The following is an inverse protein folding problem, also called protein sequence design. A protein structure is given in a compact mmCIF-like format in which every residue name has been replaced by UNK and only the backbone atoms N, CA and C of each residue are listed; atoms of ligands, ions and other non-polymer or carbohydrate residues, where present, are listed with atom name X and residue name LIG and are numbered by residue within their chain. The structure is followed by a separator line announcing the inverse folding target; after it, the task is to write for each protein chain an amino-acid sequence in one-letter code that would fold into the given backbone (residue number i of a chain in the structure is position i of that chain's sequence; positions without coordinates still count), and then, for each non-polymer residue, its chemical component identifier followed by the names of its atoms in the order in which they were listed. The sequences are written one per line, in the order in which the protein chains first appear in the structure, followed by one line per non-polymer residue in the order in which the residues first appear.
data_IF_864059533338
#
_entry.id   IF_864059533338
#
_cell.length_a   1.000
_cell.length_b   1.000
_cell.length_c   1.000
_cell.angle_alpha   90.00
_cell.angle_beta   90.00
_cell.angle_gamma   90.00
#
_symmetry.space_group_name_H-M   'P 1'
#
loop_
_entity.id
_entity.type
_entity.pdbx_description
1 polymer ?
#
# COMPACT_ATOMS: atom_id res chain seq x y z
N UNK A 1 6.50 -6.70 -3.22
CA UNK A 1 7.29 -6.88 -3.83
C UNK A 1 7.28 -6.97 -5.39
N UNK A 2 8.38 -6.65 -5.75
CA UNK A 2 8.87 -6.68 -6.55
C UNK A 2 9.03 -8.08 -7.33
N UNK A 3 8.83 -8.09 -8.79
CA UNK A 3 8.73 -9.52 -9.31
C UNK A 3 10.45 -9.77 -9.59
N UNK A 4 10.95 -11.07 -8.96
CA UNK A 4 12.17 -11.23 -8.98
C UNK A 4 12.49 -11.71 -10.44
N UNK A 5 13.57 -10.59 -10.85
CA UNK A 5 14.46 -10.93 -12.30
C UNK A 5 15.66 -11.67 -11.55
N UNK A 6 16.12 -12.91 -12.35
CA UNK A 6 16.88 -13.76 -11.98
C UNK A 6 18.61 -13.15 -12.67
N UNK A 7 18.23 -12.11 -13.26
CA UNK A 7 19.93 -11.16 -13.83
C UNK A 7 19.85 -10.44 -13.14
N UNK A 8 19.42 -10.42 -11.45
CA UNK A 8 19.35 -9.81 -10.36
C UNK A 8 21.03 -10.36 -9.48
N UNK A 9 21.85 -9.35 -9.53
CA UNK A 9 22.96 -9.96 -8.34
C UNK A 9 22.81 -9.39 -6.96
N UNK A 10 23.23 -9.65 -6.01
CA UNK A 10 23.45 -9.41 -5.19
C UNK A 10 25.05 -8.74 -4.99
N UNK A 11 24.84 -7.11 -4.71
CA UNK A 11 26.93 -6.41 -5.28
C UNK A 11 27.47 -6.42 -3.85
N UNK A 12 28.54 -6.84 -3.76
CA UNK A 12 29.28 -6.43 -2.38
C UNK A 12 31.04 -6.20 -2.96
N UNK A 13 31.06 -5.01 -3.10
CA UNK A 13 32.25 -4.46 -3.87
C UNK A 13 33.20 -4.10 -2.26
N UNK A 14 34.31 -4.38 -1.92
CA UNK A 14 34.83 -3.78 -1.07
C UNK A 14 36.55 -2.95 -1.36
N UNK A 15 35.83 -1.57 -2.15
CA UNK A 15 37.40 -1.24 -3.04
C UNK A 15 38.27 -0.18 -2.13
N UNK A 16 37.55 -0.46 -0.59
CA UNK A 16 38.21 0.47 0.79
C UNK A 16 38.65 -0.81 1.56
N UNK A 17 38.67 -1.97 0.86
CA UNK A 17 38.95 -2.59 1.86
C UNK A 17 38.51 -2.48 3.68
N UNK A 18 37.70 -2.72 3.94
CA UNK A 18 36.90 -2.28 5.38
C UNK A 18 35.83 -3.50 6.17
N UNK A 19 35.34 -4.01 5.04
CA UNK A 19 34.46 -5.26 5.42
C UNK A 19 34.76 -6.06 5.85
N UNK A 20 35.95 -6.52 5.34
CA UNK A 20 36.73 -7.72 5.93
C UNK A 20 35.70 -8.91 5.49
N UNK A 21 35.31 -10.05 6.52
CA UNK A 21 34.38 -11.03 6.26
C UNK A 21 33.10 -10.56 5.80
N UNK A 22 32.38 -10.91 4.87
CA UNK A 22 31.20 -10.17 4.15
C UNK A 22 30.22 -11.49 4.15
N UNK A 23 30.33 -12.65 4.93
CA UNK A 23 29.28 -13.51 4.66
C UNK A 23 28.29 -13.35 5.15
N UNK A 24 28.39 -12.74 6.24
CA UNK A 24 26.76 -12.30 7.17
C UNK A 24 26.37 -11.13 6.38
N UNK A 25 26.93 -10.25 6.16
CA UNK A 25 26.49 -9.10 5.02
C UNK A 25 25.47 -9.74 3.96
N UNK A 26 26.60 -10.84 3.17
CA UNK A 26 25.95 -11.21 1.96
C UNK A 26 24.06 -12.02 2.35
N UNK A 27 24.79 -12.39 3.66
CA UNK A 27 22.89 -13.28 4.37
C UNK A 27 22.54 -12.30 4.32
N UNK A 28 22.27 -11.09 4.69
CA UNK A 28 21.19 -10.12 5.32
C UNK A 28 20.55 -9.80 3.88
N UNK A 29 21.80 -9.17 3.16
CA UNK A 29 21.23 -8.67 1.61
C UNK A 29 20.73 -9.99 0.83
N UNK A 30 20.80 -11.49 0.68
CA UNK A 30 19.98 -11.94 -0.06
C UNK A 30 18.51 -11.91 0.72
N UNK A 31 18.66 -12.36 2.23
CA UNK A 31 17.35 -12.10 2.62
C UNK A 31 16.26 -11.02 2.51
N UNK A 32 17.27 -9.82 2.70
CA UNK A 32 16.33 -9.00 2.48
C UNK A 32 15.55 -8.71 0.74
N UNK A 33 16.76 -9.04 -0.27
CA UNK A 33 15.76 -9.48 -1.48
C UNK A 33 15.31 -10.16 -1.63
N UNK A 34 15.19 -11.54 -0.87
CA UNK A 34 13.87 -12.63 -1.13
C UNK A 34 13.11 -12.09 -0.33
N UNK A 35 12.81 -11.17 0.43
CA UNK A 35 11.23 -10.75 1.16
C UNK A 35 11.01 -9.56 0.27
N UNK A 36 12.21 -8.41 -0.46
CA UNK A 36 11.46 -7.39 -1.09
C UNK A 36 11.17 -7.86 -2.78
N UNK A 37 12.10 -8.01 -3.48
CA UNK A 37 12.83 -8.57 -4.70
C UNK A 37 13.46 -7.40 -5.13
N UNK A 38 14.28 -6.08 -4.46
CA UNK A 38 14.59 -5.33 -4.94
C UNK A 38 16.30 -5.89 -4.45
N UNK A 39 17.18 -5.61 -5.37
CA UNK A 39 18.73 -5.93 -5.48
C UNK A 39 19.50 -4.93 -4.75
N UNK A 40 20.16 -5.38 -3.32
CA UNK A 40 20.80 -4.37 -2.44
C UNK A 40 22.14 -4.90 -3.31
N UNK A 41 23.12 -3.50 -2.97
CA UNK A 41 24.19 -3.16 -3.22
C UNK A 41 24.88 -2.38 -2.05
N UNK A 42 26.24 -2.93 -1.84
CA UNK A 42 27.22 -2.32 -1.17
C UNK A 42 28.56 -2.26 -1.39
N UNK A 43 29.17 -0.98 -1.69
CA UNK A 43 30.39 -0.32 -2.55
C UNK A 43 30.85 0.04 -1.23
N UNK A 44 32.20 -0.16 -1.01
CA UNK A 44 33.01 0.59 -0.20
C UNK A 44 33.67 1.45 -1.55
N UNK A 45 34.49 2.67 -0.82
CA UNK A 45 34.88 3.69 -1.66
C UNK A 45 36.12 4.17 -0.92
N UNK A 46 37.14 4.64 -1.18
CA UNK A 46 38.36 5.48 -0.68
C UNK A 46 37.62 7.17 -1.12
N UNK A 47 38.26 8.24 0.37
CA UNK A 47 37.42 9.44 0.04
C UNK A 47 38.02 10.30 -1.07
N UNK A 48 39.05 10.16 -1.81
CA UNK A 48 39.62 10.42 -2.99
C UNK A 48 39.13 9.80 -4.19
N UNK A 49 38.31 8.72 -4.31
CA UNK A 49 37.41 8.52 -5.01
C UNK A 49 36.40 9.37 -6.13
N UNK A 50 35.83 10.12 -4.94
CA UNK A 50 34.91 11.47 -5.21
C UNK A 50 35.64 12.53 -4.91
N UNK A 51 35.97 12.94 -3.83
CA UNK A 51 36.54 14.04 -3.22
C UNK A 51 37.36 14.82 -4.11
N UNK A 52 36.93 15.85 -4.99
CA UNK A 52 37.52 16.75 -6.06
C UNK A 52 36.87 16.66 -7.01
N UNK A 53 36.05 15.55 -7.49
CA UNK A 53 35.57 15.34 -8.79
C UNK A 53 33.80 15.79 -8.41
N UNK A 54 33.48 14.83 -7.53
CA UNK A 54 32.37 15.33 -7.10
C UNK A 54 31.81 16.61 -5.73
N UNK A 55 30.76 17.46 -5.73
CA UNK A 55 30.17 18.29 -4.77
C UNK A 55 30.41 17.50 -3.00
N UNK A 56 29.93 16.27 -3.26
CA UNK A 56 29.44 14.99 -2.10
C UNK A 56 29.56 13.79 -2.38
N UNK A 57 29.23 13.07 -1.62
CA UNK A 57 28.90 11.81 -1.69
C UNK A 57 27.90 11.41 -2.66
N UNK A 58 26.59 11.76 -2.11
CA UNK A 58 25.29 11.72 -3.06
C UNK A 58 25.68 11.80 -4.47
N UNK A 59 26.28 12.86 -5.05
CA UNK A 59 26.32 13.14 -6.28
C UNK A 59 27.48 11.71 -6.91
N UNK A 60 28.02 11.57 -6.15
CA UNK A 60 28.98 10.21 -6.42
C UNK A 60 28.15 9.16 -6.51
N UNK A 61 27.65 9.24 -5.58
CA UNK A 61 26.35 7.52 -5.53
C UNK A 61 25.49 7.43 -6.45
N UNK A 62 24.99 8.79 -6.76
CA UNK A 62 24.13 8.65 -7.94
C UNK A 62 24.96 8.49 -9.19
N UNK A 63 25.93 8.93 -9.75
CA UNK A 63 26.68 8.67 -10.32
C UNK A 63 26.95 7.37 -10.90
N UNK A 64 27.73 6.77 -9.99
CA UNK A 64 27.68 5.29 -9.51
C UNK A 64 27.09 4.23 -9.73
N UNK A 65 25.56 4.62 -9.33
CA UNK A 65 24.42 3.90 -9.67
C UNK A 65 23.97 4.40 -10.77
N UNK A 66 23.55 4.89 -11.84
CA UNK A 66 23.90 5.24 -13.22
C UNK A 66 24.34 4.62 -14.06
N UNK A 67 25.98 4.31 -13.88
CA UNK A 67 26.77 4.05 -14.82
C UNK A 67 26.92 2.09 -14.40
N UNK A 68 26.18 2.10 -12.93
CA UNK A 68 26.75 0.37 -12.44
C UNK A 68 25.72 -0.35 -12.80
N UNK A 69 24.36 0.19 -12.99
CA UNK A 69 23.16 -0.84 -12.74
C UNK A 69 22.60 0.11 -14.06
N UNK A 70 21.75 -1.38 -15.19
CA UNK A 70 20.96 -0.84 -15.94
C UNK A 70 19.61 -0.54 -15.72
N UNK A 71 18.95 -1.02 -14.50
CA UNK A 71 17.83 -0.76 -14.04
C UNK A 71 17.70 0.34 -12.77
N UNK A 72 16.44 0.23 -12.75
CA UNK A 72 15.62 0.97 -11.54
C UNK A 72 15.05 0.21 -9.70
N UNK A 73 15.96 -1.03 -9.67
CA UNK A 73 15.65 -1.92 -8.70
C UNK A 73 16.74 -2.78 -8.08
N UNK A 74 17.57 -1.74 -7.82
CA UNK A 74 18.67 -1.76 -6.96
C UNK A 74 18.32 -0.40 -6.07
N UNK A 75 19.23 -1.17 -5.08
CA UNK A 75 18.97 -0.37 -3.71
C UNK A 75 20.87 -0.14 -3.25
N UNK A 76 21.50 0.67 -3.36
CA UNK A 76 23.04 0.98 -3.02
C UNK A 76 23.17 1.55 -1.98
N UNK A 77 24.26 1.12 -1.36
CA UNK A 77 24.78 1.42 -0.16
C UNK A 77 26.32 2.36 -0.57
N UNK A 78 26.27 2.74 -0.51
CA UNK A 78 27.93 3.44 -0.69
C UNK A 78 29.10 3.70 0.72
N UNK A 79 29.69 3.18 1.29
CA UNK A 79 30.46 3.63 2.40
C UNK A 79 31.86 4.20 1.88
N UNK A 80 31.99 5.51 2.50
CA UNK A 80 33.21 6.07 2.18
C UNK A 80 34.08 6.19 3.42
N UNK A 81 35.27 5.83 2.94
CA UNK A 81 36.84 6.01 4.32
C UNK A 81 37.85 6.87 3.81
N UNK A 82 39.14 7.43 4.76
CA UNK A 82 40.04 7.95 4.50
C UNK A 82 40.68 6.76 3.72
N UNK A 83 41.53 6.90 2.60
CA UNK A 83 42.58 6.87 1.94
C UNK A 83 43.32 5.81 2.66
N UNK A 84 43.82 4.98 2.36
CA UNK A 84 44.46 3.78 3.51
C UNK A 84 43.76 3.22 4.82
N UNK A 85 42.53 3.45 4.97
CA UNK A 85 42.36 3.34 6.35
C UNK A 85 42.73 2.11 6.79
N UNK A 86 43.04 2.26 8.29
CA UNK A 86 42.85 1.13 9.34
C UNK A 86 42.23 0.79 9.92
N UNK A 87 41.81 -0.08 10.72
CA UNK A 87 40.84 -0.21 11.80
C UNK A 87 41.51 0.17 12.72
N UNK A 88 42.93 0.48 13.57
CA UNK A 88 43.59 1.40 14.36
C UNK A 88 43.42 2.43 14.32
N UNK A 89 43.09 3.13 12.92
CA UNK A 89 43.14 4.39 12.75
C UNK A 89 41.23 5.56 13.77
N UNK A 90 41.87 6.91 13.65
CA UNK A 90 40.80 7.28 14.23
C UNK A 90 39.27 7.41 13.63
N UNK A 91 38.14 7.43 13.46
CA UNK A 91 36.80 7.62 13.51
C UNK A 91 36.34 9.00 12.76
N UNK A 92 37.24 9.60 12.19
CA UNK A 92 37.35 10.80 11.39
C UNK A 92 37.16 11.16 9.84
N UNK A 93 36.47 11.27 9.29
CA UNK A 93 35.91 11.54 7.66
C UNK A 93 35.79 10.31 7.24
N UNK A 94 34.55 9.44 7.39
CA UNK A 94 33.94 8.74 6.76
C UNK A 94 32.45 9.24 6.90
N UNK A 95 31.57 9.12 5.59
CA UNK A 95 30.88 8.91 4.50
C UNK A 95 29.79 8.03 4.40
N UNK A 96 28.80 7.99 4.34
CA UNK A 96 27.61 6.79 3.62
C UNK A 96 26.73 7.94 3.10
N UNK A 97 26.43 7.01 1.75
CA UNK A 97 24.75 7.57 1.36
C UNK A 97 24.66 5.93 0.69
N UNK A 98 23.16 6.48 0.31
CA UNK A 98 21.78 5.76 -0.02
C UNK A 98 21.40 5.72 -1.18
N UNK A 99 21.34 4.92 -2.30
CA UNK A 99 20.77 5.32 -3.47
C UNK A 99 19.94 4.26 -4.07
N UNK A 100 18.45 5.05 -4.22
CA UNK A 100 17.13 3.55 -5.18
C UNK A 100 16.64 4.49 -6.15
N UNK A 101 16.87 3.14 -6.92
CA UNK A 101 15.82 3.26 -8.25
C UNK A 101 14.21 3.31 -7.80
N UNK A 102 13.90 4.20 -8.82
CA UNK A 102 12.38 4.35 -8.81
C UNK A 102 11.64 3.31 -8.88
N UNK A 103 12.12 2.36 -8.87
CA UNK A 103 10.97 0.79 -9.12
C UNK A 103 11.06 0.41 -7.87
N UNK A 104 11.89 1.26 -6.49
CA UNK A 104 11.65 0.01 -5.58
C UNK A 104 10.96 1.43 -4.56
N UNK A 105 10.37 2.48 -5.25
CA UNK A 105 9.74 3.82 -4.10
C UNK A 105 8.32 3.46 -3.34
N UNK A 106 7.43 2.30 -3.82
CA UNK A 106 6.65 1.21 -3.70
C UNK A 106 7.24 0.49 -1.98
N UNK A 107 8.18 0.04 -1.91
CA UNK A 107 8.62 -1.10 -1.17
C UNK A 107 9.27 0.41 0.02
N UNK A 108 10.60 0.81 -0.72
CA UNK A 108 11.64 1.71 -0.10
C UNK A 108 10.66 3.32 0.16
N UNK A 109 9.85 3.37 1.15
CA UNK A 109 8.85 4.71 1.18
C UNK A 109 9.86 5.51 2.33
N UNK A 110 9.60 6.75 1.99
CA UNK A 110 10.77 7.76 2.66
C UNK A 110 10.36 7.53 4.29
N UNK A 111 9.66 6.66 4.91
CA UNK A 111 9.19 5.98 6.17
C UNK A 111 10.20 5.11 6.55
N UNK A 112 10.31 4.26 5.70
CA UNK A 112 11.36 3.15 5.10
C UNK A 112 12.85 3.54 5.69
N UNK A 113 12.73 4.21 4.42
CA UNK A 113 14.73 4.70 4.32
C UNK A 113 15.02 5.44 5.22
N UNK A 114 14.04 6.23 5.92
CA UNK A 114 14.26 7.07 7.08
C UNK A 114 14.66 6.56 8.09
N UNK A 115 13.71 5.07 8.13
CA UNK A 115 14.24 4.23 9.47
C UNK A 115 15.06 3.66 9.56
N UNK A 116 15.66 2.77 8.29
CA UNK A 116 16.65 2.16 7.98
C UNK A 116 18.36 2.99 8.29
N UNK A 117 17.73 4.65 7.40
CA UNK A 117 18.67 5.31 7.66
C UNK A 117 19.55 6.05 9.14
N UNK A 118 18.59 5.68 9.90
CA UNK A 118 18.73 6.12 11.42
C UNK A 118 19.61 5.31 11.89
N UNK A 119 19.04 3.49 11.91
CA UNK A 119 19.41 2.45 12.22
C UNK A 119 20.98 2.49 11.65
N UNK A 120 21.41 2.44 10.45
CA UNK A 120 22.36 2.35 9.77
C UNK A 120 23.53 3.70 10.28
N UNK A 121 23.23 4.97 10.63
CA UNK A 121 24.10 5.44 11.16
C UNK A 121 24.33 5.61 12.32
N UNK A 122 23.18 4.61 13.49
CA UNK A 122 23.83 4.84 14.76
C UNK A 122 24.20 3.48 15.16
N UNK A 123 24.43 2.02 13.49
CA UNK A 123 24.98 1.06 14.26
C UNK A 123 26.58 1.31 13.46
N UNK A 124 26.51 2.22 12.16
CA UNK A 124 28.05 2.83 11.92
C UNK A 124 28.72 3.50 12.85
N UNK A 125 28.38 4.83 13.87
CA UNK A 125 28.65 5.85 14.63
C UNK A 125 29.19 4.32 16.19
N UNK A 126 28.13 3.58 16.18
CA UNK A 126 28.92 2.44 17.57
C UNK A 126 29.92 1.51 17.05
N UNK A 127 31.02 1.87 16.74
CA UNK A 127 32.50 1.43 16.44
C UNK A 127 32.79 0.18 17.46
N UNK A 128 32.81 0.37 18.34
CA UNK A 128 33.22 -0.23 19.37
C UNK A 128 32.13 -2.09 19.40
N UNK A 129 31.61 -1.33 18.68
CA UNK A 129 30.19 -2.95 18.70
C UNK A 129 30.46 -3.33 17.65
N UNK A 130 30.17 -2.97 16.38
CA UNK A 130 30.06 -3.24 15.13
C UNK A 130 31.22 -2.81 14.33
N UNK A 131 31.88 -3.69 13.43
CA UNK A 131 32.26 -3.51 12.17
C UNK A 131 31.69 -2.54 10.98
N UNK A 132 32.17 -2.52 10.06
CA UNK A 132 31.27 -1.44 8.61
C UNK A 132 29.87 -2.55 8.31
N UNK A 133 30.97 -3.74 8.08
CA UNK A 133 30.12 -4.95 7.92
C UNK A 133 28.94 -5.28 8.52
N UNK A 134 28.82 -5.75 9.99
CA UNK A 134 28.48 -5.99 10.88
C UNK A 134 27.04 -5.01 10.81
N UNK A 135 27.39 -3.56 11.02
CA UNK A 135 26.69 -2.15 11.09
C UNK A 135 25.63 -2.20 10.17
N UNK A 136 26.04 -2.48 9.02
CA UNK A 136 25.70 -2.52 7.20
C UNK A 136 23.99 -4.06 7.06
N UNK A 137 25.02 -5.14 7.95
CA UNK A 137 24.11 -6.25 7.97
C UNK A 137 22.85 -6.48 8.68
N UNK A 138 23.30 -6.03 10.24
CA UNK A 138 22.09 -5.76 11.42
C UNK A 138 21.25 -4.68 10.71
N UNK A 139 21.84 -3.51 10.52
CA UNK A 139 20.48 -2.63 9.93
C UNK A 139 19.75 -2.97 8.61
N UNK A 140 20.18 -4.16 7.88
CA UNK A 140 19.36 -4.81 6.77
C UNK A 140 18.75 -6.08 7.58
N UNK A 141 19.26 -6.64 8.37
CA UNK A 141 18.35 -8.04 9.40
C UNK A 141 17.12 -6.97 10.01
N UNK A 142 17.36 -5.61 10.81
CA UNK A 142 16.24 -5.19 11.35
C UNK A 142 14.98 -4.88 10.45
N UNK A 143 15.24 -4.31 8.95
CA UNK A 143 14.70 -4.25 8.57
C UNK A 143 13.64 -5.03 8.04
N UNK A 144 14.51 -6.07 7.31
CA UNK A 144 13.93 -6.98 6.39
C UNK A 144 12.90 -8.01 7.11
N UNK A 145 12.54 -7.97 8.62
CA UNK A 145 11.26 -8.67 9.11
C UNK A 145 9.94 -7.23 9.29
N UNK A 146 10.09 -6.06 9.10
CA UNK A 146 9.52 -5.10 9.27
C UNK A 146 9.10 -4.36 7.70
N UNK A 147 10.29 -4.65 6.82
CA UNK A 147 9.80 -3.90 5.39
C UNK A 147 8.34 -4.67 4.79
N UNK A 148 7.62 -4.04 4.25
CA UNK A 148 6.35 -4.06 3.60
C UNK A 148 4.97 -4.82 4.63
N UNK A 149 5.57 -4.53 5.80
CA UNK A 149 4.44 -4.63 6.77
C UNK A 149 3.31 -3.62 6.70
N UNK A 150 1.87 -3.64 6.56
CA UNK A 150 1.11 -2.47 6.32
C UNK A 150 0.80 -2.34 7.67
N UNK A 151 1.38 -1.14 8.03
CA UNK A 151 0.98 -0.17 8.78
C UNK A 151 -0.33 0.43 9.25
N UNK A 152 -1.50 -0.25 9.75
CA UNK A 152 -2.33 0.24 9.52
C UNK A 152 -2.11 2.01 10.60
N UNK A 153 -2.98 2.68 9.85
CA UNK A 153 -2.88 4.03 10.30
C UNK A 153 -4.11 4.62 11.45
N UNK A 154 -3.81 4.21 12.57
CA UNK A 154 -4.87 3.99 13.19
C UNK A 154 -5.77 5.61 13.89
N UNK A 155 -5.11 6.34 12.97
CA UNK A 155 -5.50 7.75 12.87
C UNK A 155 -6.68 8.02 11.59
N UNK A 156 -6.06 7.58 10.80
CA UNK A 156 -6.89 7.62 9.86
C UNK A 156 -8.48 6.51 10.13
N UNK A 157 -8.00 5.24 10.91
CA UNK A 157 -9.29 4.56 11.22
C UNK A 157 -10.03 5.36 11.76
N UNK A 158 -9.98 5.67 13.14
CA UNK A 158 -10.72 6.55 13.96
C UNK A 158 -11.06 7.47 13.25
N UNK A 159 -11.09 8.48 12.38
CA UNK A 159 -10.91 9.71 11.87
C UNK A 159 -12.15 9.02 10.81
N UNK A 160 -12.03 7.94 10.01
CA UNK A 160 -13.37 7.53 9.05
C UNK A 160 -14.46 6.76 9.71
N UNK A 161 -13.61 6.50 11.21
CA UNK A 161 -14.86 5.95 11.81
C UNK A 161 -15.80 6.61 12.51
N UNK A 162 -15.27 8.02 12.92
CA UNK A 162 -15.89 9.15 13.47
C UNK A 162 -17.18 10.13 12.30
N UNK A 163 -16.33 10.02 11.13
CA UNK A 163 -17.04 10.62 10.01
C UNK A 163 -18.52 9.60 9.92
N UNK A 164 -17.97 8.55 9.79
CA UNK A 164 -19.53 7.70 9.47
C UNK A 164 -20.61 7.36 10.40
N UNK A 165 -20.07 7.86 12.00
CA UNK A 165 -21.16 7.64 12.62
C UNK A 165 -21.41 9.12 13.01
N UNK A 166 -20.75 10.08 12.86
CA UNK A 166 -21.52 11.58 12.21
C UNK A 166 -22.59 11.57 11.42
N UNK A 167 -21.98 11.29 10.15
CA UNK A 167 -22.78 11.26 8.98
C UNK A 167 -24.46 10.00 9.51
N UNK A 168 -24.38 8.78 9.89
CA UNK A 168 -25.29 8.14 10.68
C UNK A 168 -25.98 8.92 11.31
N UNK A 169 -25.41 9.35 12.02
CA UNK A 169 -26.43 9.88 13.79
C UNK A 169 -27.32 11.56 12.95
N UNK A 170 -26.46 11.78 11.83
CA UNK A 170 -27.50 13.08 10.92
C UNK A 170 -27.97 12.31 10.39
N UNK A 171 -28.19 11.38 9.58
CA UNK A 171 -29.02 10.91 8.94
C UNK A 171 -30.51 10.33 9.81
N UNK A 172 -30.24 9.76 10.69
CA UNK A 172 -31.00 9.35 11.81
C UNK A 172 -31.94 10.34 12.35
N UNK A 173 -31.21 11.31 12.51
CA UNK A 173 -31.94 12.74 13.29
C UNK A 173 -32.67 13.62 12.48
N UNK A 174 -31.96 13.37 10.75
CA UNK A 174 -33.41 14.29 9.84
C UNK A 174 -34.32 13.10 9.48
N UNK A 175 -34.32 12.31 10.03
CA UNK A 175 -35.79 10.81 9.25
C UNK A 175 -36.32 11.17 10.81
N UNK A 176 -35.91 11.57 12.37
CA UNK A 176 -36.49 11.80 13.50
C UNK A 176 -37.27 13.09 13.80
N UNK A 177 -36.76 14.00 12.58
CA UNK A 177 -37.55 15.25 12.63
C UNK A 177 -38.33 15.37 11.52
N UNK A 178 -37.96 15.01 10.48
CA UNK A 178 -39.04 14.77 9.04
C UNK A 178 -39.90 14.19 9.50
N UNK A 179 -41.18 14.35 9.78
CA UNK A 179 -42.91 13.83 9.46
C UNK A 179 -43.33 13.26 8.73
N UNK A 180 -42.68 13.45 7.30
CA UNK A 180 -42.90 13.39 6.06
C UNK A 180 -41.87 12.11 5.80
N UNK A 181 -41.08 12.08 6.27
CA UNK A 181 -39.43 11.07 6.12
C UNK A 181 -40.09 9.49 7.12
N UNK A 182 -40.53 10.04 8.04
CA UNK A 182 -40.82 9.25 9.21
C UNK A 182 -42.43 8.10 8.55
N UNK A 183 -43.10 8.92 7.95
CA UNK A 183 -44.71 8.45 7.20
C UNK A 183 -44.17 7.43 6.36
N UNK A 184 -42.84 7.84 5.43
CA UNK A 184 -42.55 6.86 4.63
C UNK A 184 -42.02 5.73 5.04
N UNK A 185 -40.87 5.81 5.85
CA UNK A 185 -40.56 4.50 6.52
C UNK A 185 -41.30 3.88 7.05
N UNK A 186 -42.96 4.07 7.72
CA UNK A 186 -43.48 3.40 8.17
C UNK A 186 -44.55 2.75 7.50
N UNK A 187 -44.59 3.31 5.99
CA UNK A 187 -45.16 2.84 4.77
C UNK A 187 -45.58 1.16 4.93
N UNK A 188 -45.96 0.74 4.60
CA UNK A 188 -45.92 -0.53 4.63
C UNK A 188 -45.82 -0.76 2.66
N UNK A 189 -45.23 -1.29 2.06
CA UNK A 189 -45.33 -1.80 0.97
C UNK A 189 -46.83 -2.15 0.20
N UNK A 190 -47.09 -1.01 -0.25
CA UNK A 190 -48.78 -1.51 -1.38
C UNK A 190 -48.66 -2.84 -1.81
N UNK A 191 -49.65 -3.92 -1.16
CA UNK A 191 -49.40 -5.02 -1.45
C UNK A 191 -50.95 -4.92 -2.51
N UNK A 192 -51.52 -3.90 -3.14
CA UNK A 192 -52.09 -3.53 -4.77
C UNK A 192 -51.65 -2.89 -5.44
N UNK A 193 -50.39 -4.14 -5.53
CA UNK A 193 -50.19 -3.98 -7.17
C UNK A 193 -51.40 -4.16 -8.46
N UNK A 194 -52.07 -3.38 -8.50
CA UNK A 194 -53.24 -4.00 -9.63
C UNK A 194 -52.96 -5.09 -10.07
N UNK A 195 -53.67 -5.97 -9.78
CA UNK A 195 -53.65 -7.66 -10.17
C UNK A 195 -54.60 -7.60 -11.48
N UNK A 196 -53.90 -8.09 -12.58
CA UNK A 196 -53.88 -7.73 -13.94
C UNK A 196 -54.53 -9.45 -14.23
N UNK A 197 -55.51 -9.94 -14.92
CA UNK A 197 -56.05 -11.00 -15.27
C UNK A 197 -56.42 -11.48 -16.47
N UNK A 198 -56.47 -12.00 -17.12
CA UNK A 198 -56.98 -12.72 -18.43
C UNK A 198 -58.43 -12.95 -18.44
N UNK A 199 -59.17 -12.06 -19.88
CA UNK A 199 -60.83 -12.74 -19.55
C UNK A 199 -60.92 -14.00 -19.97
N UNK A 200 -61.62 -14.91 -19.50
CA UNK A 200 -61.90 -16.12 -20.00
C UNK A 200 -62.14 -16.67 -21.54
N UNK A 201 -63.10 -15.44 -21.95
CA UNK A 201 -63.27 -15.53 -23.12
C UNK A 201 -62.43 -14.99 -24.36
N UNK A 202 -61.72 -13.98 -24.18
CA UNK A 202 -61.26 -13.56 -25.52
C UNK A 202 -59.79 -13.25 -25.08
N UNK A 203 -59.30 -13.17 -24.23
CA UNK A 203 -57.71 -13.74 -23.76
C UNK A 203 -57.06 -12.58 -23.42
N UNK A 204 -58.09 -11.36 -23.28
CA UNK A 204 -57.45 -9.76 -23.49
C UNK A 204 -57.29 -9.62 -21.62
N UNK A 205 -56.43 -8.45 -21.48
CA UNK A 205 -55.71 -8.25 -19.91
C UNK A 205 -56.47 -7.62 -19.09
N UNK A 206 -57.30 -7.33 -18.23
CA UNK A 206 -57.68 -6.51 -17.68
C UNK A 206 -57.71 -6.36 -16.16
N UNK A 207 -57.68 -4.95 -15.29
CA UNK A 207 -56.90 -5.27 -13.92
C UNK A 207 -58.34 -5.13 -13.21
N UNK A 208 -58.19 -5.82 -11.96
CA UNK A 208 -59.23 -6.58 -11.29
C UNK A 208 -59.41 -5.13 -10.47
N UNK A 209 -60.82 -5.03 -10.38
CA UNK A 209 -61.70 -3.75 -9.14
C UNK A 209 -61.99 -2.47 -9.92
N UNK A 210 -61.68 -2.92 -11.47
CA UNK A 210 -61.80 -1.57 -12.81
C UNK A 210 -62.94 -1.39 -13.61
N UNK A 211 -63.67 -2.94 -13.81
CA UNK A 211 -64.55 -3.14 -14.37
C UNK A 211 -65.43 -3.89 -14.11
N UNK A 212 -66.56 -4.05 -14.64
CA UNK A 212 -67.76 -4.94 -14.36
C UNK A 212 -67.88 -6.11 -15.78
N UNK A 213 -67.58 -5.48 -16.88
CA UNK A 213 -67.54 -6.47 -17.85
C UNK A 213 -66.01 -6.13 -18.78
N UNK A 214 -65.69 -7.02 -19.21
CA UNK A 214 -64.51 -7.09 -20.21
C UNK A 214 -64.30 -5.74 -21.39
N UNK A 215 -63.62 -5.04 -21.31
CA UNK A 215 -63.09 -3.74 -22.04
C UNK A 215 -62.97 -3.93 -23.43
N UNK A 216 -62.42 -5.39 -23.84
CA UNK A 216 -62.23 -5.67 -25.35
C UNK A 216 -63.63 -6.54 -25.81
N UNK A 217 -64.27 -7.52 -25.12
CA UNK A 217 -65.44 -8.35 -25.90
C UNK A 217 -66.70 -8.58 -25.24
N UNK A 218 -67.19 -7.81 -23.97
CA UNK A 218 -67.77 -7.13 -23.00
C UNK A 218 -68.31 -8.30 -22.30
N UNK A 219 -67.89 -9.20 -21.85
CA UNK A 219 -67.98 -10.30 -21.53
C UNK A 219 -68.31 -10.50 -20.10
N UNK A 220 -68.91 -10.56 -19.09
CA UNK A 220 -68.84 -10.26 -18.06
C UNK A 220 -67.96 -10.76 -16.73
N UNK A 221 -67.39 -9.98 -16.09
CA UNK A 221 -66.04 -10.39 -15.36
C UNK A 221 -66.61 -11.38 -14.31
N UNK A 222 -65.74 -12.00 -13.53
CA UNK A 222 -66.49 -12.47 -12.50
C UNK A 222 -66.23 -11.74 -11.31
N UNK A 223 -67.81 -11.75 -10.30
CA UNK A 223 -68.23 -11.51 -9.45
C UNK A 223 -67.22 -10.66 -8.41
N UNK A 224 -65.64 -11.89 -7.85
CA UNK A 224 -64.23 -11.48 -7.48
C UNK A 224 -63.56 -10.85 -7.85
N UNK A 225 -63.71 -10.12 -9.14
CA UNK A 225 -62.99 -9.43 -9.68
C UNK A 225 -63.52 -7.74 -9.78
N UNK A 226 -64.89 -8.10 -9.47
CA UNK A 226 -65.55 -6.21 -9.78
C UNK A 226 -65.38 -5.59 -8.77
N UNK A 227 -65.72 -4.46 -9.03
CA UNK A 227 -65.16 -3.16 -8.01
C UNK A 227 -65.85 -2.94 -6.61
N UNK A 228 -64.83 -2.98 -5.57
CA UNK A 228 -66.16 -3.39 -4.12
C UNK A 228 -66.66 -4.66 -3.68
N UNK A 229 -65.90 -5.49 -4.37
CA UNK A 229 -65.63 -7.06 -4.25
C UNK A 229 -64.66 -7.61 -2.88
N UNK A 230 -64.07 -6.85 -2.78
CA UNK A 230 -62.63 -6.91 -1.67
C UNK A 230 -63.70 -6.13 -0.42
N UNK A 231 -64.58 -5.54 -0.30
CA UNK A 231 -65.04 -4.81 0.50
C UNK A 231 -66.26 -5.66 2.05
N UNK A 232 -66.88 -6.56 1.25
CA UNK A 232 -67.60 -7.67 1.58
C UNK A 232 -66.86 -9.09 2.25
#
# INVERSE_FOLDING_TARGET
KLPQNYDYKIVVEDKANVLGNTAELRNSLVAFYNRTGISPAVITVENSDWQGNYSDLENYAYDLYVNHFADESHWLIVYSTPDGYSSSDGFEDWYWEGMQGNDTDDVLTESVTNSFNDELQKNLTARTRYTVSSAISTSFDDLTPTVMKSKVNWTMLFTSIAILAFVCLHACLMIGINPKARKYAKAKPCSDAAQEKACEYCGYTYVVDTCTECPHCGAPIPPEDQPGARFT
#
